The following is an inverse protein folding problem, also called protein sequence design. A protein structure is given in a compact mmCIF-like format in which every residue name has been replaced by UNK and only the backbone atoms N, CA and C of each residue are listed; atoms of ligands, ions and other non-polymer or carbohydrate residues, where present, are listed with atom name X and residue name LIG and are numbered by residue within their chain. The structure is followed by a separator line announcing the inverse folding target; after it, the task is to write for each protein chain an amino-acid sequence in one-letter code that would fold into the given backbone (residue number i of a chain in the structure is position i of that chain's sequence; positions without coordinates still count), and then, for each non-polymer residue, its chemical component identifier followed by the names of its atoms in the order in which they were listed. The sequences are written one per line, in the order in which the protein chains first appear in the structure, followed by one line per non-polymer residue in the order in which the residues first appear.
data_IF_430956211378
#
_entry.id   IF_430956211378
#
_cell.length_a   1.000
_cell.length_b   1.000
_cell.length_c   1.000
_cell.angle_alpha   90.00
_cell.angle_beta   90.00
_cell.angle_gamma   90.00
#
_symmetry.space_group_name_H-M   'P 1'
#
loop_
_entity.id
_entity.type
_entity.pdbx_description
1 polymer ?
#
# COMPACT_ATOMS: atom_id res chain seq x y z
N UNK A 1 -10.50 -11.62 -63.38
CA UNK A 1 -9.59 -11.80 -62.58
C UNK A 1 -10.57 -12.33 -60.92
N UNK A 2 -11.30 -12.87 -60.71
CA UNK A 2 -11.89 -12.92 -59.25
C UNK A 2 -11.05 -13.53 -58.61
N UNK A 3 -10.67 -12.96 -57.42
CA UNK A 3 -10.22 -14.03 -56.07
C UNK A 3 -11.33 -13.22 -54.80
N UNK A 4 -11.91 -14.01 -54.34
CA UNK A 4 -12.86 -13.97 -53.39
C UNK A 4 -11.33 -14.36 -52.05
N UNK A 5 -11.65 -13.87 -50.88
CA UNK A 5 -10.87 -13.85 -49.83
C UNK A 5 -12.29 -13.69 -48.70
N UNK A 6 -13.22 -14.83 -48.49
CA UNK A 6 -13.80 -14.74 -46.65
C UNK A 6 -12.77 -15.09 -45.56
N UNK A 7 -12.55 -14.46 -44.93
CA UNK A 7 -12.44 -14.67 -43.84
C UNK A 7 -13.38 -14.00 -42.26
N UNK A 8 -13.46 -15.44 -41.69
CA UNK A 8 -14.26 -16.05 -40.84
C UNK A 8 -14.47 -14.80 -40.09
N UNK A 9 -16.18 -14.24 -39.87
CA UNK A 9 -16.32 -13.22 -39.06
C UNK A 9 -17.83 -14.26 -37.94
N UNK A 10 -17.18 -14.18 -36.81
CA UNK A 10 -18.17 -14.98 -35.99
C UNK A 10 -19.57 -13.93 -35.21
N UNK A 11 -20.77 -14.22 -34.92
CA UNK A 11 -21.80 -13.62 -35.11
C UNK A 11 -21.87 -12.84 -33.18
N UNK A 12 -21.44 -11.70 -33.27
CA UNK A 12 -21.68 -10.60 -31.91
C UNK A 12 -22.20 -9.48 -32.20
N UNK A 13 -23.84 -9.15 -33.07
CA UNK A 13 -24.20 -7.95 -33.29
C UNK A 13 -25.06 -7.33 -31.65
N UNK A 14 -24.37 -6.90 -31.02
CA UNK A 14 -24.71 -5.81 -29.94
C UNK A 14 -25.04 -4.66 -29.93
N UNK A 15 -26.03 -4.78 -30.75
CA UNK A 15 -26.66 -3.13 -31.02
C UNK A 15 -26.51 -1.88 -29.70
N UNK A 16 -25.10 -1.41 -29.40
CA UNK A 16 -25.11 -0.50 -28.76
C UNK A 16 -25.97 0.98 -29.54
N UNK A 17 -26.62 1.18 -28.99
CA UNK A 17 -27.75 2.60 -29.23
C UNK A 17 -26.76 3.44 -28.58
N UNK A 18 -26.49 4.56 -29.81
CA UNK A 18 -26.49 5.90 -29.67
C UNK A 18 -27.10 6.92 -28.39
N UNK A 19 -27.26 7.13 -27.40
CA UNK A 19 -28.00 8.15 -26.57
C UNK A 19 -26.71 9.17 -25.96
N UNK A 20 -26.74 9.99 -26.91
CA UNK A 20 -26.53 11.53 -26.74
C UNK A 20 -27.53 12.06 -26.12
N UNK A 21 -27.16 12.29 -24.49
CA UNK A 21 -27.65 14.00 -24.35
C UNK A 21 -28.08 13.53 -23.27
N UNK A 22 -27.85 13.39 -21.55
CA UNK A 22 -28.28 13.98 -20.42
C UNK A 22 -27.28 14.90 -19.36
N UNK A 23 -27.11 15.95 -20.22
CA UNK A 23 -26.74 17.02 -19.53
C UNK A 23 -27.62 17.26 -18.37
N UNK A 24 -27.77 16.23 -17.20
CA UNK A 24 -28.52 16.91 -16.56
C UNK A 24 -27.96 16.81 -14.65
N UNK A 25 -27.74 18.52 -14.74
CA UNK A 25 -27.28 18.71 -13.09
C UNK A 25 -28.81 18.59 -12.37
N UNK A 26 -29.11 17.24 -12.12
CA UNK A 26 -29.67 16.82 -11.02
C UNK A 26 -28.81 17.12 -9.96
N UNK A 27 -28.85 18.27 -9.27
CA UNK A 27 -28.96 18.46 -7.69
C UNK A 27 -30.06 17.39 -6.91
N UNK A 28 -29.02 16.22 -6.63
CA UNK A 28 -29.46 15.31 -5.76
C UNK A 28 -29.60 16.19 -4.11
N UNK A 29 -31.38 16.55 -4.23
CA UNK A 29 -31.64 17.57 -2.79
C UNK A 29 -30.72 16.92 -1.38
N UNK A 30 -29.88 17.54 -1.43
CA UNK A 30 -28.83 17.09 0.36
C UNK A 30 -27.39 17.45 -0.28
N UNK A 31 -27.01 17.45 -1.55
CA UNK A 31 -25.57 17.76 -1.95
C UNK A 31 -25.65 19.70 -2.20
N UNK A 32 -25.12 20.11 -1.88
CA UNK A 32 -25.01 21.68 -1.45
C UNK A 32 -23.84 21.95 -2.52
N UNK A 33 -22.66 21.28 -2.71
CA UNK A 33 -21.64 22.04 -3.40
C UNK A 33 -21.43 20.75 -4.63
N UNK A 34 -20.60 21.31 -5.51
CA UNK A 34 -19.76 20.74 -6.91
C UNK A 34 -18.62 20.76 -5.91
N UNK A 35 -18.30 19.57 -6.39
CA UNK A 35 -16.48 18.87 -5.62
C UNK A 35 -15.29 19.92 -5.30
N UNK A 36 -15.73 21.28 -6.38
CA UNK A 36 -14.46 21.48 -6.40
C UNK A 36 -15.16 23.31 -5.49
N UNK A 37 -16.39 23.60 -5.14
CA UNK A 37 -16.72 24.48 -3.66
C UNK A 37 -16.95 23.98 -3.06
N UNK A 38 -16.40 22.42 -2.55
CA UNK A 38 -16.48 21.90 -1.00
C UNK A 38 -15.54 22.55 0.11
N UNK A 39 -16.39 23.08 0.87
CA UNK A 39 -15.68 23.77 2.34
C UNK A 39 -14.68 23.15 2.57
N UNK A 40 -16.09 21.62 3.06
CA UNK A 40 -15.03 20.42 3.99
C UNK A 40 -13.75 19.96 2.92
N UNK A 41 -13.88 19.83 1.89
CA UNK A 41 -12.78 19.29 1.07
C UNK A 41 -11.60 20.21 0.80
N UNK A 42 -12.22 21.68 0.54
CA UNK A 42 -10.94 22.97 0.94
C UNK A 42 -10.47 22.76 2.17
N UNK A 43 -11.03 23.25 3.65
CA UNK A 43 -10.16 22.98 4.45
C UNK A 43 -9.46 21.76 5.37
N UNK A 44 -9.98 20.76 4.88
CA UNK A 44 -9.83 19.28 5.40
C UNK A 44 -7.92 19.12 5.29
N UNK A 45 -7.38 18.96 6.52
CA UNK A 45 -5.86 18.51 6.57
C UNK A 45 -5.22 17.42 6.70
N UNK A 46 -4.21 17.42 6.22
CA UNK A 46 -3.84 15.89 7.03
C UNK A 46 -2.75 16.05 7.72
N UNK A 47 -2.28 15.48 8.57
CA UNK A 47 -1.70 15.05 9.75
C UNK A 47 -0.65 13.92 10.21
N UNK A 48 0.03 13.63 10.71
CA UNK A 48 0.80 12.30 11.22
C UNK A 48 1.21 12.76 12.99
N UNK A 49 0.17 11.40 13.38
CA UNK A 49 0.74 11.64 14.52
C UNK A 49 0.90 11.03 15.67
N UNK A 50 2.09 10.30 14.59
CA UNK A 50 3.27 9.21 15.28
C UNK A 50 4.67 9.97 15.78
N UNK A 51 5.28 9.73 16.34
CA UNK A 51 6.39 9.95 17.57
C UNK A 51 7.38 9.87 15.80
N UNK A 52 7.49 9.25 14.78
CA UNK A 52 8.79 8.54 14.21
C UNK A 52 8.97 10.41 13.01
N UNK A 53 10.13 10.47 12.45
CA UNK A 53 10.43 11.69 11.81
C UNK A 53 9.75 11.10 10.38
N UNK A 54 8.74 12.01 10.19
CA UNK A 54 7.93 11.68 8.77
C UNK A 54 7.32 13.07 8.39
N UNK A 55 6.97 13.10 6.66
CA UNK A 55 6.18 14.02 6.48
C UNK A 55 5.34 14.74 7.15
N UNK A 56 4.19 15.86 6.63
CA UNK A 56 3.04 15.69 7.47
C UNK A 56 2.76 15.99 9.35
N UNK A 57 3.93 15.95 9.53
CA UNK A 57 4.05 16.66 11.16
C UNK A 57 3.33 17.34 11.95
N UNK A 58 3.40 18.15 11.37
CA UNK A 58 2.36 19.57 10.91
C UNK A 58 1.37 19.21 10.12
N UNK A 59 0.01 19.92 10.35
CA UNK A 59 -1.45 19.05 9.72
C UNK A 59 -1.17 20.86 8.39
N UNK A 60 -1.47 19.21 7.08
CA UNK A 60 -0.98 19.63 5.75
C UNK A 60 -2.37 19.86 5.00
N UNK A 61 -2.44 20.89 4.32
CA UNK A 61 -3.88 20.53 3.15
C UNK A 61 -3.09 19.41 2.29
N UNK A 62 -4.40 18.53 1.84
CA UNK A 62 -4.38 17.62 0.48
C UNK A 62 -5.65 17.78 -0.55
N UNK A 63 -5.26 17.57 -0.86
CA UNK A 63 -6.51 17.50 -2.22
C UNK A 63 -6.94 16.39 -2.38
N UNK A 64 -8.28 16.14 -2.40
CA UNK A 64 -8.96 15.03 -2.42
C UNK A 64 -8.41 14.19 -3.46
N UNK A 65 -8.43 14.37 -4.69
CA UNK A 65 -7.94 13.96 -5.97
C UNK A 65 -6.68 13.44 -5.76
N UNK A 66 -5.56 14.12 -4.90
CA UNK A 66 -4.54 13.33 -5.06
C UNK A 66 -3.91 12.69 -3.60
N UNK A 67 -4.80 12.86 -2.71
CA UNK A 67 -4.91 12.49 -1.34
C UNK A 67 -4.11 10.73 -1.39
N UNK A 68 -5.05 9.73 -2.14
CA UNK A 68 -3.97 8.71 -2.07
C UNK A 68 -2.49 8.39 -2.59
N UNK A 69 -2.54 9.27 -3.42
CA UNK A 69 -0.80 9.14 -3.79
C UNK A 69 0.85 10.01 -2.87
N UNK A 70 -0.54 11.25 -2.40
CA UNK A 70 0.03 12.15 -0.90
C UNK A 70 0.17 11.05 0.19
N UNK A 71 -0.79 10.10 0.43
CA UNK A 71 -0.49 9.68 1.44
C UNK A 71 -0.34 8.33 1.70
N UNK A 72 -0.31 7.90 0.67
CA UNK A 72 0.22 6.43 0.25
C UNK A 72 2.26 6.96 0.16
N UNK A 73 2.76 7.89 -0.36
CA UNK A 73 4.15 8.17 -0.25
C UNK A 73 4.34 8.78 1.26
N UNK A 74 3.78 9.36 2.11
CA UNK A 74 3.75 9.53 3.57
C UNK A 74 3.71 8.32 4.16
N UNK A 75 3.26 6.96 4.06
CA UNK A 75 2.64 5.69 4.62
C UNK A 75 4.68 4.79 4.37
N UNK A 76 4.94 5.31 3.27
CA UNK A 76 6.07 4.86 2.93
C UNK A 76 7.51 4.72 3.52
N UNK A 77 7.17 6.86 3.61
CA UNK A 77 8.71 6.90 4.96
C UNK A 77 8.33 6.19 6.44
N UNK A 78 7.22 5.83 6.92
CA UNK A 78 7.22 4.93 7.55
C UNK A 78 7.96 3.43 7.46
N UNK A 79 7.64 3.04 6.55
CA UNK A 79 7.98 1.87 5.87
C UNK A 79 9.71 1.88 6.12
N UNK A 80 10.21 2.84 5.36
CA UNK A 80 11.55 3.23 5.63
C UNK A 80 12.04 3.14 6.54
N UNK A 81 11.91 4.01 7.39
CA UNK A 81 12.29 4.12 9.01
C UNK A 81 12.10 2.88 9.69
N UNK A 82 11.45 2.07 9.09
CA UNK A 82 11.28 0.34 9.79
C UNK A 82 12.13 -0.51 9.38
N UNK A 83 12.57 0.22 7.85
CA UNK A 83 13.95 -0.83 7.51
C UNK A 83 15.10 -0.50 7.96
N UNK A 84 15.24 1.05 8.27
CA UNK A 84 16.38 1.53 8.65
C UNK A 84 16.47 1.39 10.60
N UNK A 85 15.44 0.98 11.17
CA UNK A 85 15.24 0.52 12.68
C UNK A 85 15.66 -1.19 12.78
N UNK A 86 15.21 -1.52 11.87
CA UNK A 86 15.86 -3.14 11.89
C UNK A 86 17.24 -3.25 11.44
N UNK A 87 17.83 -2.81 10.82
CA UNK A 87 19.52 -2.40 10.16
C UNK A 87 20.22 -1.94 11.25
N UNK A 88 20.04 -0.68 12.01
CA UNK A 88 20.71 -0.64 13.00
C UNK A 88 20.70 -1.26 14.03
N UNK A 89 19.17 -2.18 14.29
CA UNK A 89 19.54 -3.02 15.53
C UNK A 89 19.38 -4.46 15.38
N UNK A 90 20.18 -4.88 14.30
CA UNK A 90 20.63 -6.22 13.83
C UNK A 90 19.23 -7.17 13.68
N UNK A 91 18.09 -6.39 13.41
CA UNK A 91 16.93 -7.18 13.43
C UNK A 91 16.64 -6.87 11.28
N UNK A 92 15.59 -7.95 11.31
CA UNK A 92 14.94 -7.63 10.19
C UNK A 92 13.63 -7.74 10.02
N UNK A 93 12.96 -6.59 9.06
CA UNK A 93 11.54 -6.53 8.59
C UNK A 93 11.42 -8.04 8.59
N UNK A 94 10.16 -8.51 9.03
CA UNK A 94 9.39 -10.00 9.11
C UNK A 94 8.39 -9.45 7.74
N UNK A 95 7.46 -7.97 8.23
CA UNK A 95 6.30 -7.91 7.52
C UNK A 95 6.29 -5.98 7.05
N UNK A 96 5.52 -5.69 6.08
CA UNK A 96 5.43 -4.24 6.35
C UNK A 96 4.49 -4.22 5.42
N UNK A 97 3.40 -3.41 5.97
CA UNK A 97 1.87 -3.45 5.40
C UNK A 97 1.76 -1.73 5.73
N UNK A 98 0.81 -1.53 4.65
CA UNK A 98 0.30 -0.15 4.47
C UNK A 98 -1.19 -0.62 4.16
N UNK A 99 -1.87 0.21 5.07
CA UNK A 99 -3.52 0.21 4.79
C UNK A 99 -3.91 2.24 4.54
N UNK A 100 -4.68 2.12 3.75
CA UNK A 100 -5.47 3.18 3.61
C UNK A 100 -7.03 3.14 4.27
N UNK A 101 -6.83 4.32 4.99
CA UNK A 101 -8.09 4.33 5.15
C UNK A 101 -9.42 5.79 4.08
N UNK A 102 -10.29 5.11 4.20
CA UNK A 102 -10.97 5.92 2.59
C UNK A 102 -12.48 6.70 3.23
N UNK A 103 -12.83 7.84 3.15
CA UNK A 103 -13.92 7.96 3.76
C UNK A 103 -14.73 9.00 2.55
N UNK A 104 -16.25 9.34 3.03
CA UNK A 104 -16.81 9.96 2.27
C UNK A 104 -17.24 11.40 2.57
N UNK A 105 -16.69 12.47 1.86
CA UNK A 105 -17.25 13.81 2.26
C UNK A 105 -19.16 14.23 2.65
N UNK A 106 -19.23 14.33 3.72
CA UNK A 106 -20.82 14.64 4.19
C UNK A 106 -21.54 16.12 2.70
N UNK A 107 -20.41 16.66 2.48
CA UNK A 107 -21.12 17.84 1.72
C UNK A 107 -20.94 17.51 0.55
N UNK A 108 -20.16 17.18 0.17
CA UNK A 108 -20.19 16.79 -1.48
C UNK A 108 -20.15 15.62 -2.09
N UNK A 109 -20.11 14.15 -1.38
CA UNK A 109 -19.94 13.13 -1.51
C UNK A 109 -19.12 12.43 -1.97
N UNK A 110 -18.36 12.92 -2.16
CA UNK A 110 -16.64 12.43 -2.54
C UNK A 110 -16.26 11.31 -1.97
N UNK A 111 -15.70 10.04 -2.34
CA UNK A 111 -15.18 9.41 -1.72
C UNK A 111 -13.59 9.62 -2.00
N UNK A 112 -12.55 9.66 -0.03
CA UNK A 112 -11.17 10.55 -0.34
C UNK A 112 -10.67 9.05 0.53
N UNK A 113 -9.22 9.59 0.46
CA UNK A 113 -8.35 9.14 1.42
C UNK A 113 -7.85 10.06 2.75
N UNK A 114 -8.82 9.08 3.98
CA UNK A 114 -8.65 9.91 4.94
C UNK A 114 -7.36 10.01 6.17
N UNK A 115 -6.65 8.65 5.64
CA UNK A 115 -5.34 8.67 5.96
C UNK A 115 -5.37 7.33 5.68
N UNK A 116 -3.69 6.71 6.45
CA UNK A 116 -2.89 5.70 6.66
C UNK A 116 -2.76 5.15 7.74
N UNK A 117 -2.58 3.66 7.46
CA UNK A 117 -1.84 2.89 8.59
C UNK A 117 -0.58 2.33 8.08
N UNK A 118 0.84 2.27 8.43
CA UNK A 118 1.58 1.49 8.27
C UNK A 118 1.80 0.42 10.04
N UNK A 119 1.66 -0.41 9.11
CA UNK A 119 1.65 -2.15 9.89
C UNK A 119 3.25 -2.48 9.82
N UNK A 120 4.30 -2.51 10.98
CA UNK A 120 5.17 -3.42 10.65
C UNK A 120 6.10 -4.10 11.66
N UNK A 121 6.76 -5.53 11.27
CA UNK A 121 7.09 -6.35 12.09
C UNK A 121 8.46 -6.57 12.42
N UNK A 122 9.35 -6.37 12.93
CA UNK A 122 10.96 -5.76 12.67
C UNK A 122 11.26 -7.36 13.89
N UNK A 123 11.52 -8.64 13.62
CA UNK A 123 12.44 -9.58 14.57
C UNK A 123 13.75 -8.87 14.61
N UNK A 124 14.10 -9.09 15.78
CA UNK A 124 15.52 -8.82 16.11
C UNK A 124 15.79 -9.97 16.28
N UNK A 125 17.66 -10.47 15.74
CA UNK A 125 18.42 -11.23 16.23
C UNK A 125 18.88 -11.14 17.58
N UNK A 126 18.53 -11.61 18.51
CA UNK A 126 19.35 -11.81 19.62
C UNK A 126 19.90 -12.80 19.10
N UNK A 127 21.32 -12.39 19.18
CA UNK A 127 22.51 -13.65 19.12
C UNK A 127 22.83 -14.26 20.46
N UNK A 128 22.59 -13.25 21.59
CA UNK A 128 22.18 -13.80 23.18
C UNK A 128 21.61 -14.47 23.64
N UNK A 129 20.74 -15.25 23.11
CA UNK A 129 19.55 -16.30 22.93
C UNK A 129 20.61 -17.58 23.74
N UNK A 130 20.87 -18.19 24.63
CA UNK A 130 21.32 -19.17 25.17
C UNK A 130 21.10 -20.12 23.81
N UNK A 131 19.52 -20.33 24.01
CA UNK A 131 19.34 -21.75 22.85
C UNK A 131 19.71 -21.30 21.48
N UNK A 132 19.77 -20.04 20.83
CA UNK A 132 20.27 -19.69 19.33
C UNK A 132 21.52 -20.18 19.39
N UNK A 133 22.42 -19.86 20.35
CA UNK A 133 24.45 -19.88 20.40
C UNK A 133 24.36 -21.67 20.44
N UNK A 134 23.49 -22.29 21.30
CA UNK A 134 23.61 -23.62 21.67
C UNK A 134 22.64 -24.34 20.16
N UNK A 135 21.67 -23.74 19.51
CA UNK A 135 21.32 -24.90 18.06
C UNK A 135 22.61 -24.43 16.83
N UNK A 136 23.19 -23.85 17.00
CA UNK A 136 24.16 -22.94 15.94
C UNK A 136 25.14 -23.89 16.13
N UNK A 137 25.93 -23.87 17.43
CA UNK A 137 26.94 -24.95 17.89
C UNK A 137 26.79 -26.51 17.56
N UNK A 138 25.53 -26.73 18.06
CA UNK A 138 24.95 -28.17 17.91
C UNK A 138 25.03 -28.71 16.50
N UNK A 139 24.39 -27.93 15.49
CA UNK A 139 24.50 -27.86 14.43
C UNK A 139 25.95 -28.50 13.33
N UNK A 140 26.82 -26.75 14.10
CA UNK A 140 28.02 -27.16 13.29
C UNK A 140 28.30 -27.99 13.77
N UNK A 141 28.20 -28.78 14.88
CA UNK A 141 29.22 -30.01 15.21
C UNK A 141 28.59 -31.46 14.52
N UNK A 142 27.53 -31.20 14.26
CA UNK A 142 26.88 -32.37 13.33
C UNK A 142 27.92 -32.25 11.90
N UNK A 143 27.88 -31.27 11.34
CA UNK A 143 28.53 -31.46 10.17
C UNK A 143 30.21 -31.28 10.10
N UNK A 144 30.71 -30.85 10.99
CA UNK A 144 32.20 -31.11 11.48
C UNK A 144 32.42 -32.61 11.28
N UNK A 145 31.71 -33.39 12.00
CA UNK A 145 31.35 -35.11 11.73
C UNK A 145 31.09 -35.95 10.75
N UNK A 146 30.33 -35.15 9.78
CA UNK A 146 30.06 -35.18 8.50
C UNK A 146 31.26 -35.79 7.20
N UNK A 147 32.32 -35.59 7.51
CA UNK A 147 33.84 -35.67 6.29
C UNK A 147 34.36 -36.75 7.15
N UNK A 148 33.98 -37.58 8.23
CA UNK A 148 35.06 -38.62 8.39
C UNK A 148 35.40 -39.39 7.78
N UNK A 149 35.92 -40.07 6.50
CA UNK A 149 36.00 -40.93 5.62
C UNK A 149 36.57 -41.99 6.57
N UNK A 150 36.14 -43.04 7.08
CA UNK A 150 36.82 -44.17 7.74
C UNK A 150 36.38 -45.47 6.68
N UNK A 151 37.54 -45.32 6.17
CA UNK A 151 38.39 -46.64 5.22
C UNK A 151 38.64 -47.01 6.35
N UNK A 152 38.14 -47.84 7.21
CA UNK A 152 38.39 -49.04 8.11
C UNK A 152 38.56 -50.66 7.48
N UNK A 153 39.92 -51.39 7.09
CA UNK A 153 40.49 -52.15 6.89
C UNK A 153 40.43 -52.36 5.48
#
# INVERSE_FOLDING_TARGET
MGITASSYGSPYDSSYGNYNGYNQTDKISGQKSNPAECETCKRRKYQDGSNEMVSFKAAGHIDPDNAASVVMSHEQEHVANAYQKADTGNGEVVRASVRLKTSVCPECGRTYISGGETNTQIRYYNEDNPYQKDLKSSDRSKYLGANVDIDAG
#
